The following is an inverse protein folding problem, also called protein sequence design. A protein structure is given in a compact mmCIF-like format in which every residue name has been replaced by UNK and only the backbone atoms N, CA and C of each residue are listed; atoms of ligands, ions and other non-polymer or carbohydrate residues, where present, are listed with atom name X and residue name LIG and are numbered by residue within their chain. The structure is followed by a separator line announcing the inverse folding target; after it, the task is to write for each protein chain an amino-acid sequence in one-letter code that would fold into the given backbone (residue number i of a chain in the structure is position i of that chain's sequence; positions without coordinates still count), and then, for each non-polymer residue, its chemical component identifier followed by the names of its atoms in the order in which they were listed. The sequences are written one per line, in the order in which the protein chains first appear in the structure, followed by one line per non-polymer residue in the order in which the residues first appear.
data_IF_428790503750
#
_entry.id   IF_428790503750
#
_cell.length_a   1.000
_cell.length_b   1.000
_cell.length_c   1.000
_cell.angle_alpha   90.00
_cell.angle_beta   90.00
_cell.angle_gamma   90.00
#
_symmetry.space_group_name_H-M   'P 1'
#
loop_
_entity.id
_entity.type
_entity.pdbx_description
1 polymer ?
#
# COMPACT_ATOMS: atom_id res chain seq x y z
N UNK A 1 -10.96 0.89 -14.71
CA UNK A 1 -11.38 0.95 -13.07
C UNK A 1 -12.56 0.57 -13.12
N UNK A 2 -13.26 -0.55 -13.04
CA UNK A 2 -14.56 -0.94 -12.75
C UNK A 2 -14.84 -0.14 -11.13
N UNK A 3 -16.35 0.27 -11.22
CA UNK A 3 -16.87 0.49 -9.93
C UNK A 3 -16.87 -0.41 -8.95
N UNK A 4 -17.06 -1.78 -8.81
CA UNK A 4 -16.81 -3.22 -7.77
C UNK A 4 -15.36 -3.39 -7.55
N UNK A 5 -14.49 -2.74 -8.35
CA UNK A 5 -13.45 -2.80 -7.86
C UNK A 5 -13.05 -1.63 -6.36
N UNK A 6 -12.88 -0.48 -6.91
CA UNK A 6 -13.17 0.47 -5.95
C UNK A 6 -13.79 0.17 -4.94
N UNK A 7 -15.55 -0.33 -5.01
CA UNK A 7 -16.10 -0.93 -3.69
C UNK A 7 -15.55 -1.90 -2.94
N UNK A 8 -14.88 -2.57 -3.15
CA UNK A 8 -14.17 -3.56 -2.67
C UNK A 8 -12.96 -3.49 -1.87
N UNK A 9 -12.13 -1.91 -2.56
CA UNK A 9 -10.98 -1.47 -1.88
C UNK A 9 -11.64 -1.04 -0.96
N UNK A 10 -12.66 -0.24 -0.82
CA UNK A 10 -13.38 0.63 0.59
C UNK A 10 -13.84 -0.29 1.48
N UNK A 11 -14.15 -1.25 1.29
CA UNK A 11 -14.56 -2.78 1.64
C UNK A 11 -13.67 -3.15 2.92
N UNK A 12 -11.88 -3.05 2.43
CA UNK A 12 -11.31 -3.61 2.57
C UNK A 12 -10.51 -2.81 3.92
N UNK A 13 -10.74 -1.35 3.15
CA UNK A 13 -10.19 -0.67 4.09
C UNK A 13 -11.15 -0.21 5.47
N UNK A 14 -12.25 -0.21 5.45
CA UNK A 14 -13.32 -0.39 6.94
C UNK A 14 -12.74 -1.56 7.69
N UNK A 15 -12.56 -3.05 6.69
CA UNK A 15 -12.71 -4.18 8.00
C UNK A 15 -11.14 -3.83 8.55
N UNK A 16 -9.87 -2.79 8.37
CA UNK A 16 -8.77 -3.07 8.60
C UNK A 16 -8.75 -2.10 10.19
N UNK A 17 -9.90 -0.44 9.54
CA UNK A 17 -10.26 0.18 11.16
C UNK A 17 -11.09 -0.70 11.67
N UNK A 18 -11.86 -1.56 11.55
CA UNK A 18 -13.02 -2.30 12.16
C UNK A 18 -11.86 -3.68 13.29
N UNK A 19 -10.85 -3.77 12.68
CA UNK A 19 -10.11 -4.93 12.90
C UNK A 19 -9.33 -4.02 13.87
N UNK A 20 -8.95 -3.20 14.26
CA UNK A 20 -8.13 -2.01 14.82
C UNK A 20 -8.36 -1.48 16.32
N UNK A 21 -9.84 -0.85 16.04
CA UNK A 21 -10.44 0.04 16.43
C UNK A 21 -11.58 -0.41 17.58
N UNK A 22 -12.17 -2.05 17.23
CA UNK A 22 -12.93 -2.44 17.72
C UNK A 22 -13.05 -4.23 18.06
N UNK A 23 -13.52 -4.81 18.97
CA UNK A 23 -13.76 -6.10 19.39
C UNK A 23 -14.50 -7.01 18.61
N UNK A 24 -15.04 -6.62 17.65
CA UNK A 24 -15.68 -7.04 16.90
C UNK A 24 -15.46 -8.64 16.13
N UNK A 25 -16.17 -9.74 16.13
CA UNK A 25 -15.00 -10.60 15.67
C UNK A 25 -15.14 -10.94 13.72
N UNK A 26 -14.08 -11.56 13.70
CA UNK A 26 -13.71 -11.86 12.03
C UNK A 26 -14.60 -11.98 11.32
N UNK A 27 -16.26 -12.31 11.58
CA UNK A 27 -17.23 -12.69 11.25
C UNK A 27 -17.75 -11.60 11.34
N UNK A 28 -18.52 -10.86 12.58
CA UNK A 28 -19.16 -9.22 12.20
C UNK A 28 -18.89 -8.58 11.60
N UNK A 29 -17.29 -8.55 11.27
CA UNK A 29 -16.38 -7.32 11.08
C UNK A 29 -16.54 -7.92 9.10
N UNK A 30 -16.79 -9.56 8.56
CA UNK A 30 -16.99 -9.49 7.54
C UNK A 30 -18.38 -9.29 6.73
N UNK A 31 -18.82 -9.63 7.28
CA UNK A 31 -20.25 -8.88 7.38
C UNK A 31 -20.97 -7.67 7.60
N UNK A 32 -20.63 -6.41 8.36
CA UNK A 32 -20.23 -5.33 8.57
C UNK A 32 -19.83 -4.63 6.99
N UNK A 33 -18.78 -5.48 6.50
CA UNK A 33 -18.50 -4.71 5.60
C UNK A 33 -18.45 -5.14 3.75
N UNK A 34 -19.98 -6.12 4.37
CA UNK A 34 -20.63 -6.13 3.24
C UNK A 34 -20.10 -7.60 2.38
N UNK A 35 -19.32 -8.92 2.81
CA UNK A 35 -19.20 -9.79 2.07
C UNK A 35 -20.44 -11.02 2.21
N UNK A 36 -20.58 -11.65 1.38
CA UNK A 36 -21.43 -12.71 1.57
C UNK A 36 -20.63 -13.94 2.38
N UNK A 37 -19.75 -14.09 2.51
CA UNK A 37 -19.26 -15.04 3.60
C UNK A 37 -17.75 -15.00 4.26
N UNK A 38 -17.41 -15.42 5.78
CA UNK A 38 -16.33 -14.96 5.89
C UNK A 38 -14.67 -15.81 5.18
N UNK A 39 -14.96 -16.37 4.48
CA UNK A 39 -13.85 -17.27 3.55
C UNK A 39 -13.75 -16.50 2.22
N UNK A 40 -14.68 -15.50 1.95
CA UNK A 40 -14.56 -15.01 0.70
C UNK A 40 -13.65 -13.38 1.13
N UNK A 41 -14.21 -12.93 2.30
CA UNK A 41 -13.38 -12.08 2.71
C UNK A 41 -12.00 -12.20 3.27
N UNK A 42 -12.09 -13.13 3.82
CA UNK A 42 -10.50 -13.26 4.68
C UNK A 42 -9.45 -14.06 3.46
N UNK A 43 -9.71 -14.66 2.34
CA UNK A 43 -8.64 -14.24 1.56
C UNK A 43 -8.86 -12.80 0.49
N UNK A 44 -9.70 -12.22 0.66
CA UNK A 44 -9.62 -10.76 -0.88
C UNK A 44 -9.17 -10.27 0.47
N UNK A 45 -9.07 -10.08 1.96
CA UNK A 45 -8.37 -9.07 2.73
C UNK A 45 -7.06 -10.02 2.85
N UNK A 46 -6.53 -11.42 2.92
CA UNK A 46 -5.11 -11.53 3.14
C UNK A 46 -4.34 -11.26 1.69
N UNK A 47 -4.93 -11.52 0.44
CA UNK A 47 -4.30 -10.68 -0.56
C UNK A 47 -3.93 -9.15 -1.35
N UNK A 48 -5.04 -8.35 -0.41
CA UNK A 48 -4.63 -6.98 -0.12
C UNK A 48 -3.92 -6.45 0.43
N UNK A 49 -3.96 -7.56 1.58
CA UNK A 49 -3.32 -6.40 3.01
C UNK A 49 -1.78 -7.59 3.16
N UNK A 50 -1.67 -8.62 2.77
CA UNK A 50 -0.31 -9.46 2.68
C UNK A 50 -0.78 -9.92 3.90
N UNK A 51 -1.48 -10.50 4.65
CA UNK A 51 -1.38 -11.22 5.99
C UNK A 51 -3.40 -11.61 6.83
N UNK A 52 -3.50 -12.66 7.34
CA UNK A 52 -5.17 -12.80 7.92
C UNK A 52 -5.52 -11.29 8.42
N UNK A 53 -6.93 -11.24 8.33
CA UNK A 53 -7.44 -10.60 9.16
C UNK A 53 -7.47 -10.67 11.08
N UNK A 54 -7.17 -12.11 11.47
CA UNK A 54 -6.33 -12.28 12.57
C UNK A 54 -5.71 -11.78 12.68
N UNK A 55 -4.08 -11.97 11.99
CA UNK A 55 -3.29 -11.79 12.18
C UNK A 55 -2.81 -10.10 12.54
N UNK A 56 -3.56 -9.92 11.30
CA UNK A 56 -3.38 -8.17 11.04
C UNK A 56 -3.56 -7.60 12.50
N UNK A 57 -4.84 -8.01 13.19
CA UNK A 57 -5.30 -7.34 14.40
C UNK A 57 -4.11 -7.85 15.95
N UNK A 58 -3.93 -9.35 15.74
CA UNK A 58 -2.69 -8.96 16.64
C UNK A 58 -1.43 -7.98 16.97
N UNK A 59 -1.62 -7.99 15.69
CA UNK A 59 -0.30 -6.50 14.98
C UNK A 59 -0.56 -5.76 15.42
N UNK A 60 -1.85 -5.30 15.95
CA UNK A 60 -2.06 -3.74 16.20
C UNK A 60 -2.66 -3.42 14.88
N UNK A 61 -2.64 -3.71 13.40
CA UNK A 61 -3.02 -3.11 12.48
C UNK A 61 -1.53 -2.52 11.78
N UNK A 62 -0.35 -2.96 12.18
CA UNK A 62 1.05 -2.94 11.67
C UNK A 62 1.82 -4.05 11.03
N UNK A 63 2.17 -3.59 10.04
CA UNK A 63 2.90 -4.69 9.80
C UNK A 63 4.52 -4.56 9.36
N UNK A 64 5.68 -5.34 9.86
CA UNK A 64 6.98 -4.87 9.61
C UNK A 64 7.44 -5.30 8.39
N UNK A 65 6.88 -6.16 7.65
CA UNK A 65 7.65 -6.69 6.39
C UNK A 65 6.43 -6.82 5.69
N UNK A 66 6.15 -5.71 4.09
CA UNK A 66 5.13 -6.05 3.10
C UNK A 66 5.76 -6.96 2.34
N UNK A 67 4.91 -8.37 2.21
CA UNK A 67 5.36 -9.23 1.52
C UNK A 67 5.11 -9.33 0.12
N UNK A 68 6.13 -9.08 -1.10
CA UNK A 68 5.71 -9.43 -2.18
C UNK A 68 4.80 -10.43 -2.64
N UNK A 69 4.34 -9.85 -3.94
CA UNK A 69 3.06 -11.25 -4.60
C UNK A 69 3.93 -12.11 -4.63
N UNK A 70 3.39 -13.48 -5.01
CA UNK A 70 4.05 -14.63 -5.41
C UNK A 70 4.51 -14.65 -6.85
N UNK A 71 6.06 -14.15 -7.55
CA UNK A 71 6.37 -14.35 -8.73
C UNK A 71 5.61 -15.33 -9.41
N UNK A 72 5.11 -14.90 -10.68
CA UNK A 72 5.32 -16.32 -11.48
C UNK A 72 6.39 -16.53 -12.11
N UNK A 73 7.01 -17.11 -12.36
CA UNK A 73 8.30 -18.01 -12.98
C UNK A 73 8.69 -17.52 -14.38
N UNK A 74 9.43 -15.79 -13.94
CA UNK A 74 9.62 -15.05 -15.01
C UNK A 74 11.35 -15.15 -15.05
N UNK A 75 11.64 -15.42 -16.11
CA UNK A 75 13.86 -14.88 -16.64
C UNK A 75 14.30 -13.90 -15.64
N UNK A 76 14.85 -13.71 -15.06
CA UNK A 76 15.47 -12.86 -14.52
C UNK A 76 15.87 -11.75 -15.28
N UNK A 77 16.47 -11.93 -17.00
CA UNK A 77 16.68 -11.30 -18.15
C UNK A 77 15.85 -10.84 -18.79
N UNK A 78 14.54 -11.30 -18.72
CA UNK A 78 13.21 -10.66 -18.92
C UNK A 78 13.03 -8.86 -17.85
N UNK A 79 13.55 -9.33 -17.12
CA UNK A 79 12.92 -8.35 -15.69
C UNK A 79 14.11 -6.54 -15.76
N UNK A 80 12.87 -5.47 -15.81
CA UNK A 80 13.50 -4.70 -15.93
C UNK A 80 13.95 -3.54 -14.54
N UNK A 81 14.50 -2.87 -13.97
CA UNK A 81 14.97 -1.94 -13.08
C UNK A 81 14.07 -0.26 -13.42
N UNK A 82 12.69 -0.01 -11.77
CA UNK A 82 12.26 0.95 -12.08
C UNK A 82 13.43 2.00 -11.39
N UNK A 83 13.20 3.70 -11.93
CA UNK A 83 14.23 4.14 -11.05
C UNK A 83 13.70 6.26 -10.95
N UNK A 84 13.40 6.39 -10.33
CA UNK A 84 12.71 7.94 -10.47
C UNK A 84 13.22 8.52 -8.46
N UNK A 85 12.86 9.74 -8.52
CA UNK A 85 12.58 10.68 -7.16
C UNK A 85 11.43 10.58 -7.07
N UNK A 86 11.28 10.53 -5.90
CA UNK A 86 9.69 11.04 -4.68
C UNK A 86 10.03 12.20 -4.30
N UNK A 87 8.77 13.39 -4.88
CA UNK A 87 8.79 14.77 -4.45
C UNK A 87 7.94 14.68 -3.47
N UNK A 88 7.70 15.15 -2.31
CA UNK A 88 6.26 15.74 -1.56
C UNK A 88 6.68 17.10 -1.44
N UNK A 89 5.40 17.78 -2.29
CA UNK A 89 5.34 19.39 -1.36
C UNK A 89 5.69 19.77 0.16
N UNK A 90 6.07 20.42 0.99
CA UNK A 90 6.26 20.79 2.15
C UNK A 90 5.84 19.87 3.27
N UNK A 91 6.35 18.73 3.26
CA UNK A 91 6.09 18.35 4.41
C UNK A 91 7.37 18.47 5.64
N UNK A 92 7.38 19.18 6.87
CA UNK A 92 9.14 19.31 8.02
C UNK A 92 9.09 18.21 8.43
N UNK A 93 8.63 17.15 8.00
CA UNK A 93 9.12 15.83 8.15
C UNK A 93 8.09 14.67 7.46
N UNK A 94 8.52 14.40 6.58
CA UNK A 94 7.72 13.37 5.76
C UNK A 94 7.53 11.85 5.75
N UNK A 95 8.14 11.74 7.01
CA UNK A 95 7.95 10.18 7.67
C UNK A 95 8.62 9.03 6.52
N UNK A 96 8.26 7.92 6.69
CA UNK A 96 8.42 6.69 6.18
C UNK A 96 7.36 6.85 4.84
N UNK A 97 8.38 6.74 3.04
CA UNK A 97 7.51 6.69 2.23
C UNK A 97 7.86 5.32 1.70
N UNK A 98 6.56 4.87 1.82
CA UNK A 98 6.25 3.43 0.89
C UNK A 98 6.11 3.22 -0.58
N UNK A 99 7.19 3.24 -1.48
CA UNK A 99 7.33 2.98 -2.94
C UNK A 99 6.72 1.26 -3.43
N UNK A 100 5.52 1.17 -4.28
CA UNK A 100 5.77 -0.41 -4.93
C UNK A 100 5.26 0.00 -6.34
N UNK A 101 4.89 -1.34 -6.60
CA UNK A 101 4.81 -1.49 -8.29
C UNK A 101 3.66 -2.64 -8.50
N UNK A 102 2.42 -2.17 -8.82
CA UNK A 102 0.83 -2.39 -8.77
C UNK A 102 0.41 -3.11 -10.07
N UNK A 103 -0.12 -4.38 -10.81
CA UNK A 103 -0.73 -4.75 -11.48
C UNK A 103 -2.38 -3.43 -11.89
N UNK A 104 -1.91 -2.64 -10.76
CA UNK A 104 -3.80 -1.89 -11.21
C UNK A 104 -2.95 -0.70 -10.48
N UNK A 105 -4.08 0.49 -10.59
CA UNK A 105 -4.13 1.98 -10.32
C UNK A 105 -4.28 2.09 -8.08
N UNK A 106 -5.63 0.34 -8.10
CA UNK A 106 -5.19 0.63 -6.99
C UNK A 106 -4.63 -0.82 -6.38
N UNK A 107 -4.11 -0.57 -5.34
CA UNK A 107 -3.37 -1.57 -4.42
C UNK A 107 -4.14 -2.84 -4.09
N UNK A 108 -4.68 -3.23 -4.53
CA UNK A 108 -5.71 -4.32 -4.69
C UNK A 108 -5.41 -5.38 -4.31
N UNK A 109 -3.75 -5.69 -4.19
CA UNK A 109 -2.91 -7.09 -4.48
C UNK A 109 -1.80 -6.42 -3.48
N UNK A 110 -0.88 -7.41 -2.83
CA UNK A 110 0.61 -7.14 -2.66
C UNK A 110 1.41 -6.64 -3.74
N UNK A 111 2.13 -5.52 -3.87
CA UNK A 111 3.44 -5.35 -4.89
C UNK A 111 4.17 -6.27 -5.26
N UNK A 112 4.47 -6.23 -6.80
CA UNK A 112 5.51 -7.19 -7.28
C UNK A 112 7.22 -7.04 -7.22
N UNK A 113 7.31 -5.27 -6.70
CA UNK A 113 8.26 -4.79 -6.09
C UNK A 113 7.88 -3.89 -5.31
N UNK A 114 8.70 -3.72 -4.28
CA UNK A 114 8.49 -2.65 -3.17
C UNK A 114 9.79 -1.60 -2.88
N UNK A 115 9.94 -0.87 -2.46
CA UNK A 115 10.80 -0.61 -1.36
C UNK A 115 10.63 0.54 -0.42
N UNK A 116 11.16 0.86 0.54
CA UNK A 116 10.67 2.08 1.68
C UNK A 116 11.70 2.81 1.79
N UNK A 117 11.70 4.38 1.81
CA UNK A 117 12.57 5.33 2.07
C UNK A 117 12.02 6.04 3.36
N UNK A 118 13.35 6.58 4.20
CA UNK A 118 13.06 7.48 4.92
C UNK A 118 12.76 8.75 4.76
N UNK A 119 11.99 9.21 3.45
CA UNK A 119 11.70 10.24 3.12
C UNK A 119 11.59 10.43 2.00
N UNK A 120 11.30 11.70 0.94
CA UNK A 120 11.18 11.54 -0.18
C UNK A 120 12.85 11.91 -1.04
N UNK A 121 12.64 11.32 -2.11
CA UNK A 121 14.04 11.15 -2.85
C UNK A 121 13.95 9.78 -3.71
N UNK A 122 15.86 9.78 -4.03
CA UNK A 122 15.39 8.97 -5.02
C UNK A 122 15.38 6.97 -4.57
N UNK A 123 14.74 6.49 -5.46
CA UNK A 123 14.44 4.83 -5.46
C UNK A 123 14.74 4.21 -6.62
N UNK A 124 14.70 2.91 -6.26
CA UNK A 124 14.86 1.77 -7.10
C UNK A 124 14.61 1.02 -7.02
N UNK A 125 13.16 0.33 -7.68
CA UNK A 125 12.52 -0.99 -8.00
C UNK A 125 13.34 -1.85 -8.92
N UNK A 126 14.23 -2.94 -8.20
CA UNK A 126 14.59 -4.47 -9.27
C UNK A 126 13.28 -5.11 -9.30
N UNK A 127 13.42 -6.10 -10.15
CA UNK A 127 13.54 -6.83 -10.50
C UNK A 127 11.58 -6.55 -11.04
N UNK A 128 11.44 -5.84 -11.92
CA UNK A 128 10.06 -5.27 -12.41
C UNK A 128 9.82 -6.34 -13.73
N UNK A 129 8.73 -7.33 -13.54
CA UNK A 129 8.71 -7.98 -14.52
C UNK A 129 7.58 -7.50 -15.87
N UNK A 130 7.90 -8.16 -17.16
CA UNK A 130 7.35 -7.41 -18.30
C UNK A 130 5.84 -7.52 -18.08
N UNK A 131 5.63 -6.79 -18.51
CA UNK A 131 3.09 -5.85 -18.33
C UNK A 131 3.62 -4.54 -18.01
N UNK A 132 1.88 -4.42 -17.91
CA UNK A 132 1.60 -2.91 -17.22
C UNK A 132 1.50 -2.78 -15.97
N UNK A 133 1.75 -2.03 -15.47
CA UNK A 133 2.30 -1.53 -14.47
C UNK A 133 1.89 -0.56 -13.42
N UNK A 134 1.80 -0.09 -12.50
CA UNK A 134 1.25 1.69 -11.81
C UNK A 134 2.20 1.29 -10.59
N UNK A 135 3.04 2.66 -10.39
CA UNK A 135 3.66 2.70 -9.11
C UNK A 135 3.30 3.72 -8.17
N UNK A 136 3.03 3.22 -7.21
CA UNK A 136 1.94 3.59 -6.49
C UNK A 136 2.99 4.01 -4.80
N UNK A 137 3.16 5.17 -4.54
CA UNK A 137 3.38 5.64 -3.30
C UNK A 137 2.95 5.88 -1.95
N UNK A 138 2.99 6.14 -1.21
CA UNK A 138 2.48 6.94 0.17
C UNK A 138 3.10 7.03 1.09
N UNK A 139 3.12 8.23 1.84
CA UNK A 139 3.94 9.20 3.26
C UNK A 139 3.04 9.11 4.75
N UNK A 140 3.69 8.31 5.35
CA UNK A 140 3.39 8.72 6.57
C UNK A 140 3.91 9.13 7.56
N UNK A 141 3.69 10.57 8.02
CA UNK A 141 4.32 10.99 8.77
C UNK A 141 4.89 10.74 9.91
N UNK A 142 6.38 10.63 10.61
CA UNK A 142 6.94 9.95 11.74
C UNK A 142 6.44 10.37 12.68
N UNK A 143 5.95 9.26 14.37
CA UNK A 143 5.38 10.03 15.35
C UNK A 143 6.28 10.44 15.75
N UNK A 144 5.95 11.66 16.38
CA UNK A 144 6.36 12.96 17.21
C UNK A 144 6.17 12.05 18.33
N UNK A 145 7.25 11.64 19.09
CA UNK A 145 7.29 11.17 20.73
C UNK A 145 7.25 11.91 21.68
N UNK A 146 6.67 13.20 21.45
CA UNK A 146 6.29 14.25 22.41
C UNK A 146 5.31 14.84 22.50
N UNK A 147 3.38 14.61 22.45
CA UNK A 147 2.89 15.07 23.06
C UNK A 147 1.93 14.24 23.92
N UNK A 148 1.54 14.73 24.91
CA UNK A 148 0.82 14.49 25.88
C UNK A 148 -0.59 14.96 25.50
N UNK A 149 -0.94 14.28 24.69
CA UNK A 149 -2.48 14.86 24.34
C UNK A 149 -3.32 13.52 23.64
N UNK A 150 -3.68 12.26 24.67
CA UNK A 150 -4.48 11.80 23.73
C UNK A 150 -6.06 12.04 23.62
N UNK A 151 -6.16 12.15 22.77
CA UNK A 151 -7.97 12.26 22.23
C UNK A 151 -8.26 12.94 20.38
N UNK A 152 -6.76 13.71 19.88
CA UNK A 152 -6.81 14.27 18.63
C UNK A 152 -5.65 13.60 17.75
N UNK A 153 -5.67 12.45 17.17
CA UNK A 153 -5.63 11.55 16.00
C UNK A 153 -5.81 11.79 15.22
N UNK A 154 -6.32 13.05 14.55
CA UNK A 154 -6.86 13.51 13.62
C UNK A 154 -6.02 13.35 12.67
N UNK A 155 -6.27 12.69 11.29
CA UNK A 155 -5.50 12.40 10.09
C UNK A 155 -4.26 12.49 10.48
N UNK A 156 -3.57 11.06 10.28
CA UNK A 156 -2.04 11.53 9.94
C UNK A 156 -2.01 11.77 8.39
N UNK A 157 -1.33 12.99 8.01
CA UNK A 157 -1.37 13.21 6.76
C UNK A 157 -0.64 12.13 5.81
N UNK A 158 -1.41 11.65 5.34
CA UNK A 158 -0.84 10.77 4.67
C UNK A 158 -1.33 11.27 3.36
N UNK A 159 0.24 11.32 2.77
CA UNK A 159 0.35 11.73 1.30
C UNK A 159 0.46 10.26 0.33
N UNK A 160 0.36 10.55 -1.16
CA UNK A 160 -0.10 9.66 -1.92
C UNK A 160 0.17 10.15 -3.56
N UNK A 161 0.72 9.36 -3.99
CA UNK A 161 1.45 9.55 -5.14
C UNK A 161 1.16 8.32 -6.07
N UNK A 162 0.90 8.81 -7.77
CA UNK A 162 0.93 7.54 -8.69
C UNK A 162 1.49 8.18 -9.70
N UNK A 163 1.85 6.67 -10.92
CA UNK A 163 2.81 6.92 -11.71
C UNK A 163 2.39 5.95 -12.62
N UNK A 164 2.19 6.18 -14.05
CA UNK A 164 1.55 5.13 -15.17
C UNK A 164 0.39 5.07 -15.72
N UNK A 165 -0.06 4.13 -16.48
CA UNK A 165 0.88 2.91 -16.76
C UNK A 165 2.09 3.02 -17.09
N UNK A 166 3.02 1.77 -16.70
CA UNK A 166 4.50 1.80 -16.86
C UNK A 166 4.29 0.14 -17.76
N UNK A 167 4.89 0.47 -19.18
CA UNK A 167 4.39 -0.66 -19.90
C UNK A 167 6.36 -1.24 -19.71
N UNK A 168 6.48 -2.24 -19.62
CA UNK A 168 7.67 -3.39 -19.50
C UNK A 168 7.94 -4.37 -20.31
N UNK A 169 8.88 -3.95 -21.27
CA UNK A 169 8.55 -5.21 -22.40
C UNK A 169 9.81 -5.72 -21.94
N UNK A 170 10.14 -7.41 -22.66
CA UNK A 170 11.18 -8.18 -22.75
C UNK A 170 12.53 -7.28 -22.83
N UNK A 171 13.68 -7.39 -22.00
CA UNK A 171 14.65 -6.60 -22.32
C UNK A 171 14.86 -5.16 -21.72
N UNK A 172 13.65 -4.67 -21.75
CA UNK A 172 13.95 -3.13 -20.83
C UNK A 172 14.21 -3.19 -19.49
N UNK A 173 15.89 -2.56 -19.72
CA UNK A 173 17.02 -2.41 -18.80
C UNK A 173 16.55 -1.15 -17.42
N UNK A 174 16.81 -0.14 -17.84
CA UNK A 174 15.91 0.87 -16.62
C UNK A 174 15.32 1.66 -17.44
N UNK A 175 13.99 1.75 -16.32
CA UNK A 175 12.81 2.73 -16.63
C UNK A 175 12.88 4.04 -15.66
N UNK A 176 13.11 5.26 -16.31
CA UNK A 176 12.52 6.70 -15.00
C UNK A 176 11.04 6.61 -14.82
N UNK A 177 10.71 6.93 -13.92
CA UNK A 177 9.15 6.87 -13.34
C UNK A 177 9.37 7.88 -11.92
N UNK A 178 9.38 8.93 -12.20
CA UNK A 178 9.16 10.27 -11.27
C UNK A 178 7.54 10.22 -10.15
N UNK A 179 7.83 10.30 -9.03
CA UNK A 179 6.25 10.34 -8.15
C UNK A 179 6.46 11.68 -7.18
N UNK A 180 5.21 11.98 -7.40
CA UNK A 180 4.82 13.89 -6.30
C UNK A 180 3.73 13.24 -5.70
N UNK A 181 4.14 13.29 -4.59
CA UNK A 181 3.43 12.78 -3.29
C UNK A 181 2.21 13.96 -3.58
N UNK A 182 0.72 14.09 -3.18
CA UNK A 182 -0.29 15.47 -2.71
C UNK A 182 -0.81 14.20 -1.18
N UNK A 183 -1.54 15.20 -0.82
CA UNK A 183 -2.60 15.44 0.50
C UNK A 183 -3.39 14.71 -0.06
N UNK A 184 -3.58 13.27 0.58
CA UNK A 184 -5.29 12.44 0.11
C UNK A 184 -6.54 12.80 -0.04
N UNK A 185 -6.92 12.97 -1.51
CA UNK A 185 -8.33 13.52 -1.76
C UNK A 185 -9.46 12.37 -1.36
N UNK A 186 -11.03 12.44 -0.97
CA UNK A 186 -11.55 11.49 -0.95
C UNK A 186 -12.13 10.67 -1.88
N UNK A 187 -11.30 11.06 -3.36
CA UNK A 187 -11.36 10.78 -4.70
C UNK A 187 -10.46 10.28 -5.17
N UNK A 188 -9.50 9.90 -4.25
CA UNK A 188 -7.87 8.95 -4.39
C UNK A 188 -8.45 7.84 -4.01
N UNK A 189 -7.65 6.51 -4.74
CA UNK A 189 -7.71 5.16 -3.97
C UNK A 189 -7.51 4.98 -2.51
N UNK A 190 -7.84 4.08 -2.06
CA UNK A 190 -7.82 3.63 -0.73
C UNK A 190 -6.38 3.39 -0.28
N UNK A 191 -5.45 3.58 0.43
CA UNK A 191 -4.28 2.90 0.84
C UNK A 191 -4.59 1.38 1.14
N UNK A 192 -4.41 0.13 0.63
CA UNK A 192 -4.83 -0.95 1.68
C UNK A 192 -3.71 -1.44 1.88
N UNK A 193 -2.76 -1.48 1.14
CA UNK A 193 -1.86 -2.03 2.09
C UNK A 193 -0.97 -2.12 3.97
N UNK A 194 -1.52 -3.10 4.70
CA UNK A 194 -0.49 -2.99 6.04
C UNK A 194 0.47 -2.26 6.29
N UNK A 195 0.23 -1.00 7.08
CA UNK A 195 1.39 0.52 7.31
C UNK A 195 2.59 -0.04 7.46
N UNK A 196 3.06 0.01 7.55
CA UNK A 196 5.06 -0.18 7.66
C UNK A 196 5.40 0.39 9.63
N UNK A 197 5.66 -0.80 10.11
CA UNK A 197 6.11 0.00 11.06
C UNK A 197 7.06 0.85 11.44
N UNK A 198 7.19 2.07 11.97
CA UNK A 198 7.96 3.08 11.73
C UNK A 198 9.47 2.58 13.05
N UNK A 199 9.21 2.04 13.70
CA UNK A 199 10.37 1.69 14.69
C UNK A 199 11.18 0.23 14.02
N UNK A 200 12.30 1.13 13.22
CA UNK A 200 13.64 0.41 13.57
C UNK A 200 14.25 0.90 14.86
#
# INVERSE_FOLDING_TARGET
MSPGRFLSALRIQRAKELLVSTSLNVADISHEVGYASVGTFSTRFSNSVGVSPIRFRRLGGKVSHIPTGRRRHTPVEAMATIRGDVWAPHTDDPGLVFVGLFPGRIPESLPVTCTVLTGPGPFVLENAPPGTWYLLAHSVAAEHKNTTHVLDAGERELCVGSHGPIVIRPRTGVRPADLRLAPIRPVDPPVLLAMLDGSA
#
